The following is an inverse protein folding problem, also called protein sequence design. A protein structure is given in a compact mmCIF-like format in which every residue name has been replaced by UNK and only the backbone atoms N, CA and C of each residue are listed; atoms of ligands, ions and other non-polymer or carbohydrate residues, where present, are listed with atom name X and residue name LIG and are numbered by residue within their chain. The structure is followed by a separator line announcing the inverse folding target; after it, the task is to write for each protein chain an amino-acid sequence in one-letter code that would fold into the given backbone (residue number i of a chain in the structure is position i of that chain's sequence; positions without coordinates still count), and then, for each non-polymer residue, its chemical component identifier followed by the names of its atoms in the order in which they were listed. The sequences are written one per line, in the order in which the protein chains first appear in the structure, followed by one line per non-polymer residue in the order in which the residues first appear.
data_IF_348489626870
#
_entry.id   IF_348489626870
#
_cell.length_a   1.000
_cell.length_b   1.000
_cell.length_c   1.000
_cell.angle_alpha   90.00
_cell.angle_beta   90.00
_cell.angle_gamma   90.00
#
_symmetry.space_group_name_H-M   'P 1'
#
loop_
_entity.id
_entity.type
_entity.pdbx_description
1 polymer ?
#
# COMPACT_ATOMS: atom_id res chain seq x y z
N UNK A 1 29.55 30.41 20.97
CA UNK A 1 29.18 29.77 20.57
C UNK A 1 28.76 29.79 20.27
N UNK A 2 28.40 29.72 20.47
CA UNK A 2 27.59 29.22 19.47
C UNK A 2 27.30 28.34 19.17
N UNK A 3 26.77 28.61 19.28
CA UNK A 3 26.21 27.97 18.92
C UNK A 3 25.49 27.44 18.76
N UNK A 4 25.47 27.44 18.93
CA UNK A 4 24.54 26.79 18.45
C UNK A 4 24.10 27.09 18.10
N UNK A 5 24.00 26.55 18.48
CA UNK A 5 23.67 26.07 18.04
C UNK A 5 23.10 26.25 17.15
N UNK A 6 23.06 26.08 17.77
CA UNK A 6 22.64 25.90 17.12
C UNK A 6 22.01 25.08 16.11
N UNK A 7 21.91 25.14 16.68
CA UNK A 7 21.86 24.26 16.39
C UNK A 7 21.33 23.66 16.20
N UNK A 8 21.48 24.29 16.49
CA UNK A 8 20.36 23.21 16.22
C UNK A 8 19.54 22.99 15.75
N UNK A 9 19.71 23.83 15.59
CA UNK A 9 19.33 23.33 14.83
C UNK A 9 18.71 22.41 14.15
N UNK A 10 18.94 22.35 14.34
CA UNK A 10 18.68 22.32 13.69
C UNK A 10 17.92 21.00 13.71
N UNK A 11 18.16 21.03 13.84
CA UNK A 11 17.49 20.39 13.96
C UNK A 11 16.75 20.32 13.91
N UNK A 12 16.16 20.81 13.78
CA UNK A 12 15.60 20.41 13.45
C UNK A 12 14.68 20.24 12.71
N UNK A 13 14.88 20.25 12.67
CA UNK A 13 14.31 20.44 11.86
C UNK A 13 14.52 19.64 10.88
N UNK A 14 15.12 18.99 10.29
CA UNK A 14 14.20 18.46 10.03
C UNK A 14 13.11 17.81 9.98
N UNK A 15 12.78 17.51 10.23
CA UNK A 15 12.15 16.55 10.75
C UNK A 15 10.88 16.69 10.14
N UNK A 16 10.31 17.27 9.66
CA UNK A 16 8.84 16.96 9.35
C UNK A 16 9.00 16.45 7.85
N UNK A 17 9.78 17.05 6.96
CA UNK A 17 9.85 16.87 5.41
C UNK A 17 9.98 14.91 5.53
N UNK A 18 10.71 14.60 5.79
CA UNK A 18 11.37 13.21 5.65
C UNK A 18 9.47 12.17 5.63
N UNK A 19 8.81 12.93 6.65
CA UNK A 19 6.96 11.85 6.51
C UNK A 19 6.22 12.32 5.62
N UNK A 20 6.54 13.33 5.17
CA UNK A 20 5.84 13.52 3.60
C UNK A 20 6.05 12.69 2.70
N UNK A 21 7.88 12.81 2.40
CA UNK A 21 8.35 12.12 1.01
C UNK A 21 8.26 10.53 1.21
N UNK A 22 8.01 10.17 2.14
CA UNK A 22 7.67 8.75 2.58
C UNK A 22 6.03 7.85 2.07
N UNK A 23 5.41 9.16 2.12
CA UNK A 23 4.14 8.68 1.45
C UNK A 23 4.47 7.94 -0.61
N UNK A 24 4.23 7.22 -0.38
CA UNK A 24 4.19 6.74 -2.44
C UNK A 24 2.64 6.45 -3.00
N UNK A 25 2.97 7.44 -4.31
CA UNK A 25 1.66 7.23 -4.75
C UNK A 25 1.47 6.45 -6.59
N UNK A 26 0.99 5.26 -6.26
CA UNK A 26 0.85 4.39 -7.56
C UNK A 26 -0.37 4.13 -8.07
N UNK A 27 -0.70 4.19 -9.83
CA UNK A 27 -1.61 3.94 -10.40
C UNK A 27 -1.50 2.27 -10.85
N UNK A 28 -2.86 1.69 -9.77
CA UNK A 28 -3.00 -0.09 -10.60
C UNK A 28 -4.25 0.08 -11.61
N UNK A 29 -3.43 -0.70 -11.98
CA UNK A 29 -4.81 -1.29 -13.43
C UNK A 29 -4.71 -2.53 -13.50
N UNK A 30 -5.76 -3.27 -13.68
CA UNK A 30 -6.01 -4.74 -13.91
C UNK A 30 -6.52 -4.96 -14.94
N UNK A 31 -5.36 -5.41 -16.81
CA UNK A 31 -6.69 -5.36 -17.88
C UNK A 31 -7.27 -6.40 -18.07
N UNK A 32 -7.58 -7.73 -16.87
CA UNK A 32 -8.08 -8.91 -16.87
C UNK A 32 -9.57 -8.62 -16.20
N UNK A 33 -10.02 -7.14 -15.55
CA UNK A 33 -10.65 -7.18 -14.64
C UNK A 33 -11.42 -5.57 -15.40
N UNK A 34 -12.62 -5.70 -15.74
CA UNK A 34 -13.84 -4.45 -15.39
C UNK A 34 -13.65 -3.75 -14.22
N UNK A 35 -13.38 -2.61 -15.08
CA UNK A 35 -13.28 -1.61 -13.08
C UNK A 35 -11.98 -1.41 -12.62
N UNK A 36 -11.51 -2.22 -12.85
CA UNK A 36 -9.87 -2.40 -12.31
C UNK A 36 -8.97 -1.47 -12.02
N UNK A 37 -9.50 -0.30 -12.16
CA UNK A 37 -8.48 0.70 -12.39
C UNK A 37 -8.25 1.16 -10.92
N UNK A 38 -7.51 1.72 -9.49
CA UNK A 38 -7.30 2.10 -8.85
C UNK A 38 -6.06 2.91 -8.21
N UNK A 39 -5.86 3.74 -7.19
CA UNK A 39 -4.57 4.74 -6.86
C UNK A 39 -4.51 3.93 -5.35
N UNK A 40 -2.88 3.75 -5.64
CA UNK A 40 -2.41 3.47 -4.16
C UNK A 40 -1.70 4.16 -3.35
N UNK A 41 -1.76 4.34 -2.27
CA UNK A 41 -1.09 5.31 -0.82
C UNK A 41 -0.38 4.22 -0.34
N UNK A 42 0.86 4.41 -0.59
CA UNK A 42 2.02 3.61 0.90
C UNK A 42 2.41 4.51 1.76
N UNK A 43 2.24 3.99 3.16
CA UNK A 43 2.62 5.03 3.79
C UNK A 43 3.83 4.16 4.32
N UNK A 44 4.86 4.50 4.31
CA UNK A 44 5.94 3.53 4.59
C UNK A 44 6.22 3.73 6.20
N UNK A 45 6.19 5.23 6.73
CA UNK A 45 6.24 5.35 7.97
C UNK A 45 5.26 4.35 8.79
N UNK A 46 4.29 4.38 8.22
CA UNK A 46 3.19 3.90 9.34
C UNK A 46 3.04 2.29 9.24
N UNK A 47 3.39 2.36 8.02
CA UNK A 47 3.40 0.85 7.19
C UNK A 47 1.79 0.35 6.76
N UNK A 48 1.38 1.25 6.43
CA UNK A 48 -0.70 1.17 5.87
C UNK A 48 -0.45 1.30 4.53
N UNK A 49 -1.40 0.61 3.78
CA UNK A 49 -1.49 0.76 2.57
C UNK A 49 -2.97 0.91 2.48
N UNK A 50 -3.26 2.21 1.42
CA UNK A 50 -4.90 2.95 1.30
C UNK A 50 -4.65 2.37 -0.31
N UNK A 51 -5.73 2.30 -0.76
CA UNK A 51 -6.29 1.86 -1.82
C UNK A 51 -8.00 2.60 -1.90
N UNK A 52 -8.00 3.26 -3.50
CA UNK A 52 -9.20 3.81 -3.51
C UNK A 52 -9.30 3.43 -4.66
N UNK A 53 -10.47 3.09 -5.10
CA UNK A 53 -11.21 2.36 -6.45
C UNK A 53 -11.59 3.74 -7.56
N UNK A 54 -11.35 3.67 -8.53
CA UNK A 54 -11.90 4.59 -9.61
C UNK A 54 -13.20 4.18 -9.74
N UNK A 55 -14.14 3.43 -9.33
CA UNK A 55 -15.07 3.29 -10.45
C UNK A 55 -16.03 4.08 -9.06
N UNK A 56 -15.95 3.69 -7.91
CA UNK A 56 -17.02 3.94 -6.93
C UNK A 56 -16.69 4.97 -5.42
N UNK A 57 -15.18 5.36 -5.41
CA UNK A 57 -14.19 6.02 -4.55
C UNK A 57 -14.21 5.48 -3.40
N UNK A 58 -14.87 3.80 -3.65
CA UNK A 58 -14.25 2.84 -2.18
C UNK A 58 -13.04 3.08 -1.56
N UNK A 59 -12.63 3.31 -0.56
CA UNK A 59 -11.22 3.16 0.13
C UNK A 59 -11.28 2.56 1.04
N UNK A 60 -10.07 1.70 1.30
CA UNK A 60 -9.77 0.38 1.92
C UNK A 60 -8.22 0.76 2.26
N UNK A 61 -7.99 0.86 3.42
CA UNK A 61 -6.80 0.79 4.28
C UNK A 61 -6.13 -0.60 5.11
N UNK A 62 -5.05 -0.69 4.71
CA UNK A 62 -4.66 -2.05 5.83
C UNK A 62 -3.66 -1.68 5.88
N UNK A 63 -3.13 -2.33 7.46
CA UNK A 63 -1.45 -2.44 7.47
C UNK A 63 -0.84 -3.41 6.64
N UNK A 64 0.27 -3.13 6.46
CA UNK A 64 1.36 -3.58 5.50
C UNK A 64 2.64 -3.92 6.17
N UNK A 65 3.37 -4.85 5.35
CA UNK A 65 4.81 -4.98 6.09
C UNK A 65 5.70 -5.24 4.40
N UNK A 66 6.98 -4.53 4.77
CA UNK A 66 7.47 -4.37 3.32
C UNK A 66 8.79 -5.18 3.61
N UNK A 67 9.36 -6.27 3.16
CA UNK A 67 10.77 -7.10 3.30
C UNK A 67 10.15 -7.84 1.85
N UNK A 68 12.19 -7.37 1.37
CA UNK A 68 13.20 -7.93 0.27
C UNK A 68 12.09 -7.07 -1.13
N UNK A 69 11.49 -5.82 -0.82
CA UNK A 69 11.27 -5.48 -2.20
C UNK A 69 9.75 -5.64 -2.12
N UNK A 70 9.06 -6.00 -1.29
CA UNK A 70 7.76 -6.98 -1.87
C UNK A 70 6.88 -6.49 -0.42
N UNK A 71 5.84 -5.95 -0.65
CA UNK A 71 4.31 -5.60 0.43
C UNK A 71 3.59 -6.13 0.53
N UNK A 72 3.09 -6.22 1.36
CA UNK A 72 2.28 -7.35 2.18
C UNK A 72 1.43 -7.10 3.09
N UNK A 73 0.35 -7.65 2.32
CA UNK A 73 -0.99 -6.83 3.09
C UNK A 73 -2.21 -7.86 2.90
N UNK A 74 -3.44 -8.01 3.44
CA UNK A 74 -4.42 -9.02 3.50
C UNK A 74 -5.73 -8.18 3.71
N UNK A 75 -6.41 -8.66 2.56
CA UNK A 75 -7.63 -8.07 2.07
C UNK A 75 -9.01 -8.88 2.81
N UNK A 76 -9.93 -8.20 3.47
CA UNK A 76 -11.23 -8.99 3.45
C UNK A 76 -12.36 -8.85 2.84
N UNK A 77 -13.10 -9.75 1.62
CA UNK A 77 -13.85 -9.22 0.96
C UNK A 77 -15.34 -9.79 1.55
N UNK A 78 -16.10 -8.55 1.36
CA UNK A 78 -17.71 -8.90 1.81
C UNK A 78 -18.10 -9.86 1.35
N UNK A 79 -18.82 -10.40 2.60
CA UNK A 79 -19.24 -12.12 2.51
C UNK A 79 -21.21 -11.25 2.13
N UNK A 80 -21.85 -12.44 1.54
CA UNK A 80 -23.40 -12.60 0.97
C UNK A 80 -24.04 -12.07 2.83
N UNK A 81 -24.99 -11.73 3.10
CA UNK A 81 -25.31 -11.76 4.64
C UNK A 81 -25.26 -13.09 5.16
N UNK A 82 -24.84 -13.14 6.01
CA UNK A 82 -24.60 -14.73 6.81
C UNK A 82 -23.53 -15.32 7.25
N UNK A 83 -22.54 -15.23 5.95
CA UNK A 83 -21.62 -15.60 5.31
C UNK A 83 -20.39 -14.74 5.95
N UNK A 84 -19.01 -15.38 6.65
CA UNK A 84 -17.92 -14.66 6.58
C UNK A 84 -17.53 -14.43 5.36
N UNK A 85 -16.62 -13.40 5.27
CA UNK A 85 -15.59 -12.61 4.18
C UNK A 85 -14.77 -13.76 3.87
N UNK A 86 -14.20 -13.23 2.74
CA UNK A 86 -12.96 -14.44 2.09
C UNK A 86 -12.02 -13.28 2.57
N UNK A 87 -10.59 -14.02 3.21
CA UNK A 87 -9.48 -13.25 3.30
C UNK A 87 -8.45 -13.92 2.21
N UNK A 88 -7.98 -12.51 1.49
CA UNK A 88 -6.86 -12.90 0.50
C UNK A 88 -5.77 -12.19 0.74
N UNK A 89 -4.44 -12.91 0.83
CA UNK A 89 -3.35 -12.11 0.80
C UNK A 89 -3.14 -11.64 -0.01
N UNK A 90 -2.51 -10.64 -0.36
CA UNK A 90 -1.99 -9.80 -1.49
C UNK A 90 -0.16 -9.51 -1.13
N UNK A 91 0.05 -8.90 -2.26
CA UNK A 91 1.36 -8.42 -2.31
C UNK A 91 1.50 -7.82 -3.12
N UNK A 92 2.18 -6.71 -3.10
CA UNK A 92 3.21 -5.57 -4.61
C UNK A 92 4.46 -5.66 -4.62
N UNK A 93 5.32 -6.37 -5.74
CA UNK A 93 6.53 -6.29 -5.86
C UNK A 93 6.96 -4.82 -6.61
N UNK A 94 7.56 -4.35 -5.87
CA UNK A 94 8.12 -2.65 -6.09
C UNK A 94 9.32 -2.62 -7.04
N UNK A 95 9.53 -3.67 -7.14
CA UNK A 95 10.52 -3.78 -8.72
C UNK A 95 9.91 -3.81 -9.95
N UNK A 96 9.16 -4.68 -9.80
CA UNK A 96 8.05 -4.84 -11.22
C UNK A 96 6.71 -4.12 -11.03
N UNK A 97 6.14 -3.85 -10.27
CA UNK A 97 4.73 -3.57 -9.94
C UNK A 97 3.92 -4.32 -10.16
N UNK A 98 4.01 -5.36 -10.15
CA UNK A 98 2.95 -6.50 -10.09
C UNK A 98 2.08 -7.06 -8.86
N UNK A 99 1.40 -7.06 -8.61
CA UNK A 99 0.14 -7.28 -7.54
C UNK A 99 -0.28 -8.81 -7.58
N UNK A 100 0.30 -9.64 -6.84
CA UNK A 100 -0.47 -10.71 -6.56
C UNK A 100 -1.53 -10.85 -5.65
N UNK A 101 -1.91 -12.02 -5.37
CA UNK A 101 -3.03 -12.34 -4.69
C UNK A 101 -3.71 -14.15 -4.91
N UNK A 102 -3.62 -14.15 -3.22
CA UNK A 102 -4.75 -15.26 -3.59
C UNK A 102 -5.31 -15.78 -1.97
N UNK A 103 -6.63 -16.20 -1.85
CA UNK A 103 -7.19 -16.59 -0.72
C UNK A 103 -5.94 -17.02 0.22
N UNK A 104 -6.50 -17.02 1.30
CA UNK A 104 -5.11 -17.02 2.47
C UNK A 104 -4.58 -18.68 2.78
N UNK A 105 -3.64 -18.77 2.96
CA UNK A 105 -3.57 -20.14 2.86
C UNK A 105 -2.79 -21.06 1.55
N UNK A 106 -3.57 -20.17 0.29
CA UNK A 106 -2.86 -20.48 -1.21
C UNK A 106 -1.61 -20.14 -1.36
N UNK A 107 -1.52 -20.77 -2.68
CA UNK A 107 0.16 -19.78 -3.54
C UNK A 107 -0.43 -18.41 -4.04
N UNK A 108 0.41 -17.25 -3.83
CA UNK A 108 0.18 -15.99 -4.43
C UNK A 108 0.15 -16.53 -6.04
N UNK A 109 -0.57 -15.52 -7.07
CA UNK A 109 -0.37 -15.53 -7.99
C UNK A 109 -0.77 -14.15 -8.66
N UNK A 110 0.28 -13.85 -9.75
CA UNK A 110 -0.06 -12.36 -10.30
C UNK A 110 -1.00 -11.85 -10.79
N UNK A 111 -2.36 -12.42 -10.43
CA UNK A 111 -3.20 -11.59 -10.68
C UNK A 111 -3.96 -10.24 -10.76
N UNK A 112 -3.09 -9.89 -9.68
CA UNK A 112 -3.31 -8.48 -9.37
C UNK A 112 -3.46 -7.29 -10.07
N UNK A 113 -3.17 -7.13 -11.67
CA UNK A 113 -2.31 -6.21 -12.26
C UNK A 113 -1.39 -5.55 -11.70
N UNK A 114 -0.90 -4.44 -12.31
CA UNK A 114 0.38 -3.70 -12.14
C UNK A 114 0.02 -2.13 -11.34
N UNK A 115 0.75 -2.02 -10.21
CA UNK A 115 0.80 -0.66 -10.11
C UNK A 115 2.15 0.21 -10.19
N UNK A 116 2.57 1.24 -10.66
CA UNK A 116 2.93 2.23 -11.04
C UNK A 116 3.32 3.41 -10.89
#
# INVERSE_FOLDING_TARGET
MRSTVVLTAAVLATVVAPANAEELKLRCENPMAQFSKSTMYIDEVNGLITEIWDADGYKETSPAKFKNGVWSWVVVTDAAAGEPGIVNDMSLDRRTGVVSSAIQGQALEPNGGVCR
#
